data_IF_439646912477
#
_entry.id   IF_439646912477
#
_cell.length_a   1.000
_cell.length_b   1.000
_cell.length_c   1.000
_cell.angle_alpha   90.00
_cell.angle_beta   90.00
_cell.angle_gamma   90.00
#
_symmetry.space_group_name_H-M   'P 1'
#
loop_
_entity.id
_entity.type
_entity.pdbx_description
1 polymer ?
#
# COMPACT_ATOMS: atom_id res chain seq x y z
N UNK A 1 -22.31 -5.40 29.81
CA UNK A 1 -21.79 -5.60 28.46
C UNK A 1 -20.65 -5.73 28.60
N UNK A 2 -20.36 -7.33 28.41
CA UNK A 2 -18.97 -7.89 27.55
C UNK A 2 -18.31 -7.30 26.60
N UNK A 3 -17.09 -6.55 26.99
CA UNK A 3 -16.15 -6.31 26.13
C UNK A 3 -15.69 -8.12 25.68
N UNK A 4 -15.94 -7.76 24.06
CA UNK A 4 -15.33 -9.67 23.03
C UNK A 4 -13.74 -8.70 23.11
N UNK A 5 -12.73 -9.47 24.02
CA UNK A 5 -11.86 -9.48 23.38
C UNK A 5 -11.90 -10.24 22.41
N UNK A 6 -11.66 -9.47 21.17
CA UNK A 6 -10.77 -10.16 19.86
C UNK A 6 -9.41 -10.44 20.05
N UNK A 7 -9.46 -11.67 20.80
CA UNK A 7 -8.26 -12.34 20.45
C UNK A 7 -7.28 -11.57 19.38
N UNK A 8 -6.13 -11.95 19.20
CA UNK A 8 -5.44 -11.38 18.72
C UNK A 8 -5.20 -12.12 17.34
N UNK A 9 -5.98 -12.08 15.95
CA UNK A 9 -5.83 -13.12 15.40
C UNK A 9 -5.05 -12.69 14.63
N UNK A 10 -3.61 -13.20 14.54
CA UNK A 10 -2.55 -13.56 13.62
C UNK A 10 -2.64 -14.57 12.73
N UNK A 11 -2.15 -13.54 10.70
CA UNK A 11 -2.90 -14.04 10.14
C UNK A 11 -1.31 -14.77 9.68
N UNK A 12 -0.85 -15.79 10.23
CA UNK A 12 0.52 -16.14 9.64
C UNK A 12 0.66 -16.82 8.56
N UNK A 13 -0.62 -16.98 7.78
CA UNK A 13 -0.66 -17.90 6.53
C UNK A 13 -1.20 -17.07 5.54
N UNK A 14 -1.24 -15.64 5.83
CA UNK A 14 -1.55 -14.37 4.91
C UNK A 14 -0.77 -14.20 4.16
N UNK A 15 0.12 -14.89 3.15
CA UNK A 15 1.48 -14.55 2.48
C UNK A 15 0.70 -13.20 1.11
N UNK A 16 -0.17 -13.83 0.62
CA UNK A 16 -0.28 -12.51 -0.08
C UNK A 16 -1.76 -11.87 -0.49
N UNK A 17 -1.78 -10.54 -0.37
CA UNK A 17 -2.82 -9.75 -0.06
C UNK A 17 -3.16 -8.97 -1.62
N UNK A 18 -4.29 -8.93 -2.05
CA UNK A 18 -4.63 -7.83 -3.75
C UNK A 18 -5.76 -6.95 -2.71
N UNK A 19 -5.71 -6.06 -2.71
CA UNK A 19 -6.95 -5.13 -2.67
C UNK A 19 -7.17 -3.92 -3.69
N UNK A 20 -8.91 -3.40 -3.79
CA UNK A 20 -8.86 -2.49 -4.83
C UNK A 20 -9.65 -1.46 -3.78
N UNK A 21 -9.41 -0.42 -3.49
CA UNK A 21 -9.97 1.00 -2.76
C UNK A 21 -10.19 2.27 -3.17
N UNK A 22 -10.84 2.63 -3.33
CA UNK A 22 -11.33 4.15 -4.33
C UNK A 22 -11.31 5.36 -3.23
N UNK A 23 -11.58 5.31 -2.18
CA UNK A 23 -11.84 6.01 -1.18
C UNK A 23 -11.47 5.93 0.24
N UNK A 24 -10.38 4.57 0.26
CA UNK A 24 -9.94 4.81 1.81
C UNK A 24 -8.79 5.58 1.95
N UNK A 25 -9.41 6.08 3.73
CA UNK A 25 -8.62 6.79 3.82
C UNK A 25 -7.36 5.83 4.88
N UNK A 26 -5.83 6.47 4.20
CA UNK A 26 -4.60 5.74 3.93
C UNK A 26 -4.48 5.28 5.60
N UNK A 27 -4.64 6.40 6.75
CA UNK A 27 -4.70 6.14 7.85
C UNK A 27 -5.16 4.75 8.51
N UNK A 28 -6.29 4.68 8.36
CA UNK A 28 -7.29 3.41 8.66
C UNK A 28 -6.75 2.52 8.17
N UNK A 29 -6.04 2.47 6.77
CA UNK A 29 -5.37 1.20 5.93
C UNK A 29 -3.82 0.81 6.93
N UNK A 30 -3.23 1.98 6.79
CA UNK A 30 -2.20 1.99 8.19
C UNK A 30 -2.20 0.71 9.17
N UNK A 31 -3.74 1.26 9.67
CA UNK A 31 -3.48 0.42 11.07
C UNK A 31 -4.13 -1.06 10.59
N UNK A 32 -4.87 -1.45 9.91
CA UNK A 32 -5.25 -2.69 9.14
C UNK A 32 -3.76 -2.96 8.77
N UNK A 33 -2.82 -2.78 7.97
CA UNK A 33 -1.14 -3.07 7.80
C UNK A 33 -0.45 -3.97 9.17
N UNK A 34 -0.53 -2.86 10.01
CA UNK A 34 0.10 -2.82 11.52
C UNK A 34 -0.43 -3.96 11.99
N UNK A 35 -1.77 -4.35 11.98
CA UNK A 35 -2.45 -5.63 12.59
C UNK A 35 -2.15 -6.83 12.15
N UNK A 36 -1.87 -6.98 10.75
CA UNK A 36 -2.58 -8.22 9.67
C UNK A 36 -1.38 -8.78 9.20
N UNK A 37 -0.79 -7.44 8.72
CA UNK A 37 0.17 -7.56 7.54
C UNK A 37 1.66 -8.23 7.59
N UNK A 38 2.35 -8.14 8.90
CA UNK A 38 3.41 -8.53 9.15
C UNK A 38 3.92 -9.97 9.10
N UNK A 39 2.94 -10.86 8.39
CA UNK A 39 3.26 -12.06 7.47
C UNK A 39 3.60 -11.79 5.84
N UNK A 40 3.03 -10.94 5.57
CA UNK A 40 2.41 -11.00 3.73
C UNK A 40 3.77 -10.61 3.14
N UNK A 41 4.09 -11.46 2.32
CA UNK A 41 5.37 -11.35 1.16
C UNK A 41 4.78 -10.57 0.06
N UNK A 42 3.66 -10.44 -0.09
CA UNK A 42 3.33 -9.71 -1.53
C UNK A 42 1.87 -9.23 -1.51
N UNK A 43 1.65 -7.57 -1.48
CA UNK A 43 1.12 -6.70 -1.41
C UNK A 43 0.87 -5.96 -3.05
N UNK A 44 -0.80 -5.99 -3.52
CA UNK A 44 -1.11 -5.50 -4.30
C UNK A 44 -2.11 -4.68 -4.07
N UNK A 45 -2.08 -3.37 -4.28
CA UNK A 45 -3.07 -2.40 -4.22
C UNK A 45 -3.45 -1.79 -5.59
N UNK A 46 -4.61 -1.54 -6.09
CA UNK A 46 -5.19 -1.06 -6.89
C UNK A 46 -5.79 0.79 -6.33
N UNK A 47 -5.71 1.64 -6.32
CA UNK A 47 -6.33 2.68 -5.57
C UNK A 47 -6.69 4.11 -6.49
N UNK A 48 -8.02 4.41 -6.40
CA UNK A 48 -8.03 5.92 -7.06
C UNK A 48 -7.92 7.14 -5.85
N UNK A 49 -8.50 7.92 -6.34
CA UNK A 49 -8.86 9.22 -6.08
C UNK A 49 -8.04 10.00 -4.34
N UNK A 50 -7.23 9.35 -4.13
CA UNK A 50 -6.27 9.72 -3.11
C UNK A 50 -4.72 9.44 -3.33
N UNK A 51 -4.42 10.66 -3.47
CA UNK A 51 -2.92 11.08 -3.85
C UNK A 51 -2.19 10.82 -2.67
N UNK A 52 -2.64 10.95 -1.32
CA UNK A 52 -1.99 9.96 -0.19
C UNK A 52 -1.36 8.58 -0.93
N UNK A 53 -1.96 7.72 -1.16
CA UNK A 53 -1.78 6.50 -1.09
C UNK A 53 -0.01 6.63 -2.50
N UNK A 54 0.10 8.17 -3.12
CA UNK A 54 1.84 7.85 -3.48
C UNK A 54 2.84 8.57 -2.76
N UNK A 55 2.54 8.77 -1.80
CA UNK A 55 3.41 9.13 -1.02
C UNK A 55 4.58 8.12 -0.49
N UNK A 56 5.71 8.07 -1.53
CA UNK A 56 6.75 7.08 -1.42
C UNK A 56 7.48 6.73 -0.06
N UNK A 57 7.64 7.90 0.38
CA UNK A 57 8.08 7.55 1.61
C UNK A 57 7.62 7.51 2.97
N UNK A 58 6.57 7.62 2.89
CA UNK A 58 5.40 6.88 3.78
C UNK A 58 5.13 5.27 3.61
N UNK A 59 5.38 4.94 2.32
CA UNK A 59 4.79 3.29 1.98
C UNK A 59 6.48 3.08 2.35
N UNK A 60 7.40 3.76 2.28
CA UNK A 60 8.93 3.12 2.37
C UNK A 60 8.94 2.97 4.02
N UNK A 61 8.79 3.54 4.93
CA UNK A 61 8.90 4.00 7.04
C UNK A 61 7.57 2.58 7.00
N UNK A 62 6.32 2.59 6.55
CA UNK A 62 5.34 1.46 6.68
C UNK A 62 6.02 0.16 7.06
N UNK A 63 6.37 -0.40 5.27
CA UNK A 63 6.95 -1.51 4.76
C UNK A 63 8.18 -1.78 5.84
N UNK A 64 9.11 -1.09 6.35
CA UNK A 64 9.92 -1.24 7.08
C UNK A 64 9.33 -0.86 8.67
N UNK A 65 8.42 -0.68 8.76
CA UNK A 65 8.64 -1.20 10.04
C UNK A 65 6.96 -2.18 10.63
N UNK A 66 6.77 -2.49 9.56
CA UNK A 66 5.88 -3.32 9.85
C UNK A 66 5.34 -4.58 8.52
N UNK A 67 6.60 -4.46 8.03
CA UNK A 67 6.06 -5.92 6.85
C UNK A 67 7.35 -6.54 6.65
N UNK A 68 8.04 -6.89 7.71
CA UNK A 68 9.63 -7.20 7.38
C UNK A 68 10.06 -8.20 6.14
N UNK A 69 8.38 -9.21 6.01
CA UNK A 69 8.80 -10.66 4.75
C UNK A 69 8.34 -9.81 3.29
N UNK A 70 7.68 -8.55 3.68
CA UNK A 70 7.13 -8.52 2.05
C UNK A 70 8.61 -8.37 1.23
N UNK A 71 8.23 -8.94 -0.06
CA UNK A 71 9.41 -9.17 -1.68
C UNK A 71 8.79 -8.03 -2.51
N UNK A 72 7.38 -8.15 -2.63
CA UNK A 72 6.82 -7.88 -4.18
C UNK A 72 5.99 -6.62 -3.42
N UNK A 73 5.88 -5.65 -3.40
CA UNK A 73 5.20 -4.33 -3.75
C UNK A 73 4.65 -3.91 -5.22
N UNK A 74 3.20 -3.75 -5.07
CA UNK A 74 3.10 -3.68 -6.87
C UNK A 74 1.78 -2.52 -6.21
N UNK A 75 1.63 -1.45 -6.94
CA UNK A 75 0.13 -0.24 -6.91
C UNK A 75 0.40 0.02 -8.19
N UNK A 76 -1.12 -0.08 -8.07
CA UNK A 76 -1.99 0.76 -9.75
C UNK A 76 -2.39 2.10 -8.90
N UNK A 77 -2.41 3.04 -9.73
CA UNK A 77 -3.51 3.53 -9.08
C UNK A 77 -4.01 4.58 -10.33
N UNK A 78 -5.29 4.70 -10.37
CA UNK A 78 -6.50 4.72 -11.31
C UNK A 78 -6.91 6.46 -10.97
N UNK A 79 -6.94 7.07 -11.53
CA UNK A 79 -7.11 8.21 -11.66
C UNK A 79 -8.34 8.60 -12.33
N UNK A 80 -9.61 9.15 -12.10
CA UNK A 80 -10.41 9.34 -13.49
C UNK A 80 -9.80 10.84 -14.27
N UNK A 81 -9.16 10.57 -14.99
CA UNK A 81 -9.04 11.71 -15.54
C UNK A 81 -10.04 12.83 -16.34
N UNK A 82 -10.67 13.37 -15.13
CA UNK A 82 -11.87 14.69 -15.41
C UNK A 82 -10.69 15.82 -15.58
N UNK A 83 -9.77 15.97 -17.13
CA UNK A 83 -9.02 17.25 -17.35
C UNK A 83 -8.05 18.07 -16.39
N UNK A 84 -7.05 17.29 -15.60
CA UNK A 84 -6.77 17.75 -14.96
C UNK A 84 -5.43 17.07 -15.01
N UNK A 85 -4.61 17.05 -16.13
CA UNK A 85 -3.96 16.14 -16.04
C UNK A 85 -2.95 16.70 -14.88
N UNK A 86 -2.53 15.99 -13.86
CA UNK A 86 -1.85 15.74 -12.62
C UNK A 86 -0.47 15.45 -12.84
N UNK A 87 0.40 16.01 -13.42
CA UNK A 87 1.64 15.29 -13.76
C UNK A 87 2.60 14.66 -12.82
N UNK A 88 1.92 13.12 -12.79
CA UNK A 88 2.20 12.35 -11.45
C UNK A 88 3.87 12.20 -11.37
N UNK A 89 4.19 12.63 -12.72
CA UNK A 89 6.06 12.65 -12.34
C UNK A 89 7.06 12.46 -11.75
N UNK A 90 6.25 13.87 -11.06
CA UNK A 90 7.36 14.07 -9.84
C UNK A 90 6.76 13.23 -8.23
N UNK A 91 6.07 12.62 -8.62
CA UNK A 91 5.57 11.92 -7.63
C UNK A 91 6.14 10.22 -8.21
N UNK A 92 5.75 9.99 -9.24
CA UNK A 92 6.41 8.51 -9.24
C UNK A 92 7.63 8.49 -9.39
N UNK A 93 8.87 9.60 -9.55
CA UNK A 93 10.27 10.07 -9.26
C UNK A 93 10.57 9.71 -7.38
N UNK A 94 9.36 9.62 -6.59
CA UNK A 94 9.74 9.27 -5.51
C UNK A 94 10.06 7.86 -4.85
N UNK A 95 9.43 7.10 -6.07
CA UNK A 95 9.30 5.64 -6.22
C UNK A 95 10.90 4.97 -6.46
N UNK A 96 12.07 5.52 -6.85
CA UNK A 96 13.21 5.16 -7.38
C UNK A 96 14.50 5.15 -6.73
N UNK A 97 14.07 5.20 -5.44
CA UNK A 97 15.49 4.81 -4.64
C UNK A 97 15.80 2.99 -4.72
N UNK A 98 16.87 2.55 -4.08
CA UNK A 98 17.51 1.26 -3.98
C UNK A 98 16.05 0.25 -3.40
N UNK A 99 15.77 0.70 -2.24
CA UNK A 99 14.23 0.03 -1.22
C UNK A 99 13.54 -0.27 -2.67
N UNK A 100 12.84 0.42 -3.51
CA UNK A 100 11.74 0.11 -4.57
C UNK A 100 12.02 -1.10 -5.50
N UNK A 101 13.60 -0.79 -6.01
CA UNK A 101 14.00 -1.91 -6.59
C UNK A 101 14.65 -3.15 -6.04
N UNK A 102 14.77 -3.03 -4.90
CA UNK A 102 15.10 -4.09 -3.92
C UNK A 102 13.45 -5.40 -3.64
N UNK A 103 12.69 -4.11 -3.65
CA UNK A 103 10.77 -4.76 -3.26
C UNK A 103 10.22 -5.07 -4.67
N UNK A 104 10.78 -5.06 -5.17
CA UNK A 104 10.31 -5.73 -7.17
C UNK A 104 9.10 -4.54 -7.40
N UNK A 105 8.99 -3.54 -7.14
CA UNK A 105 8.19 -2.23 -7.38
C UNK A 105 7.60 -2.46 -8.76
N UNK A 106 6.36 -2.58 -8.71
CA UNK A 106 5.61 -2.63 -10.37
C UNK A 106 4.42 -1.58 -10.26
N UNK A 107 4.52 -0.43 -10.30
CA UNK A 107 3.86 0.64 -10.83
C UNK A 107 3.30 1.31 -12.04
N UNK A 108 1.64 1.04 -12.33
CA UNK A 108 0.75 1.54 -12.93
C UNK A 108 0.13 2.80 -13.07
N UNK A 109 0.14 3.36 -13.88
CA UNK A 109 -0.56 4.85 -14.30
C UNK A 109 -1.44 4.42 -15.47
N UNK A 110 -3.06 4.30 -15.10
CA UNK A 110 -3.82 3.50 -16.41
C UNK A 110 -4.00 5.49 -17.04
N UNK A 111 -3.33 5.58 -17.95
CA UNK A 111 -3.30 6.68 -19.48
C UNK A 111 -4.97 6.79 -19.96
#
# INVERSE_FOLDING_TARGET
MEQEKLTHIELKYLKYVSLKFDFINFHKFEEVMKKFFYHVQMLRLTTGYNEKCLNAKRWQQLIMSYMPYLRIFDINHQDYIGKKNFTYHHIINQFNSSFWMEKKLVFYTST
#
